data_IF_221545093926
#
_entry.id   IF_221545093926
#
_cell.length_a   1.000
_cell.length_b   1.000
_cell.length_c   1.000
_cell.angle_alpha   90.00
_cell.angle_beta   90.00
_cell.angle_gamma   90.00
#
_symmetry.space_group_name_H-M   'P 1'
#
loop_
_entity.id
_entity.type
_entity.pdbx_description
1 polymer ?
#
# COMPACT_ATOMS: atom_id res chain seq x y z
N UNK A 1 7.22 -0.97 2.78
CA UNK A 1 5.65 -0.41 2.45
C UNK A 1 4.66 -0.98 3.29
N UNK A 2 4.61 -2.04 3.98
CA UNK A 2 3.59 -2.74 4.84
C UNK A 2 3.30 -1.75 6.23
N UNK A 3 4.49 -1.24 6.63
CA UNK A 3 4.68 -0.31 7.72
C UNK A 3 4.14 1.05 7.35
N UNK A 4 4.40 1.49 6.15
CA UNK A 4 3.83 2.88 6.08
C UNK A 4 2.23 2.68 5.53
N UNK A 5 1.84 1.84 5.03
CA UNK A 5 0.44 1.45 4.78
C UNK A 5 -0.55 1.49 6.12
N UNK A 6 0.08 0.87 6.92
CA UNK A 6 -0.35 0.60 8.07
C UNK A 6 -0.76 2.15 8.96
N UNK A 7 0.23 2.85 9.09
CA UNK A 7 0.60 4.16 9.36
C UNK A 7 -0.49 5.09 8.78
N UNK A 8 -0.32 4.58 7.73
CA UNK A 8 -1.92 5.77 6.73
C UNK A 8 -2.94 5.42 7.28
N UNK A 9 -3.31 3.93 6.91
CA UNK A 9 -4.76 4.03 8.01
C UNK A 9 -5.08 4.04 8.97
N UNK A 10 -4.01 3.71 10.18
CA UNK A 10 -4.33 4.15 11.61
C UNK A 10 -3.94 5.76 12.20
N UNK A 11 -3.42 6.07 11.18
CA UNK A 11 -3.42 7.60 11.41
C UNK A 11 -4.26 8.82 12.01
N UNK A 12 -5.85 8.70 11.08
CA UNK A 12 -6.86 9.20 10.84
C UNK A 12 -7.48 8.52 12.11
N UNK A 13 -7.51 7.89 12.44
CA UNK A 13 -8.31 6.93 13.59
C UNK A 13 -7.06 7.23 14.85
N UNK A 14 -6.40 7.42 14.73
CA UNK A 14 -5.74 7.80 16.15
C UNK A 14 -6.03 9.51 16.49
N UNK A 15 -5.57 10.06 15.50
CA UNK A 15 -5.94 11.55 15.67
C UNK A 15 -7.56 11.54 16.19
N UNK A 16 -8.30 11.67 15.20
CA UNK A 16 -9.92 11.61 16.27
C UNK A 16 -9.60 10.91 17.62
N UNK A 17 -9.47 10.01 17.62
CA UNK A 17 -9.33 9.22 19.09
C UNK A 17 -8.86 10.00 20.35
N UNK A 18 -7.46 10.43 19.68
CA UNK A 18 -6.28 11.18 20.56
C UNK A 18 -7.33 13.02 20.62
N UNK A 19 -8.20 13.20 19.78
CA UNK A 19 -8.95 14.51 20.03
C UNK A 19 -9.62 14.46 20.83
N UNK A 20 -10.22 13.41 21.38
CA UNK A 20 -12.20 13.06 21.98
C UNK A 20 -13.04 13.03 21.02
N UNK A 21 -12.97 13.33 19.17
CA UNK A 21 -14.14 13.11 18.62
C UNK A 21 -14.19 11.95 17.80
N UNK A 22 -15.14 11.02 18.85
CA UNK A 22 -15.57 9.73 18.87
C UNK A 22 -16.60 9.67 17.86
N UNK A 23 -17.23 10.63 17.88
CA UNK A 23 -18.62 10.50 16.97
C UNK A 23 -18.50 10.64 15.21
N UNK A 24 -17.20 11.50 14.95
CA UNK A 24 -16.57 11.69 13.94
C UNK A 24 -16.03 11.00 13.58
N UNK A 25 -15.12 10.23 14.36
CA UNK A 25 -14.51 8.99 14.28
C UNK A 25 -15.43 7.98 13.57
N UNK A 26 -16.63 7.92 14.29
CA UNK A 26 -17.53 6.51 14.03
C UNK A 26 -18.19 6.98 12.25
N UNK A 27 -18.47 8.32 12.21
CA UNK A 27 -18.78 8.45 10.95
C UNK A 27 -18.31 8.50 9.75
N UNK A 28 -16.34 8.92 10.10
CA UNK A 28 -15.92 8.51 8.97
C UNK A 28 -15.58 7.17 8.67
N UNK A 29 -15.20 5.75 10.12
CA UNK A 29 -14.98 5.08 9.45
C UNK A 29 -16.25 4.23 9.01
N UNK A 30 -17.44 4.75 9.27
CA UNK A 30 -18.71 4.17 8.02
C UNK A 30 -18.30 4.28 6.70
N UNK A 31 -18.12 5.49 6.45
CA UNK A 31 -17.83 6.09 4.84
C UNK A 31 -16.66 5.73 4.30
N UNK A 32 -15.34 5.67 5.04
CA UNK A 32 -13.92 5.77 4.78
C UNK A 32 -13.27 5.07 5.88
N UNK A 33 -12.63 3.60 4.96
CA UNK A 33 -12.98 2.92 3.69
C UNK A 33 -14.11 2.56 3.03
N UNK A 34 -14.92 2.51 4.07
CA UNK A 34 -16.68 1.32 3.92
C UNK A 34 -15.86 0.31 3.78
N UNK A 35 -16.94 -0.80 4.03
CA UNK A 35 -16.96 -2.21 4.29
C UNK A 35 -15.89 -3.00 3.10
N UNK A 36 -16.39 -2.38 1.48
CA UNK A 36 -15.31 -2.63 0.19
C UNK A 36 -14.09 -2.39 0.39
N UNK A 37 -13.90 -0.74 0.68
CA UNK A 37 -12.62 -0.30 1.14
C UNK A 37 -11.74 -1.15 2.21
N UNK A 38 -12.41 -1.67 2.95
CA UNK A 38 -12.09 -2.42 4.43
C UNK A 38 -11.58 -4.20 3.30
N UNK A 39 -12.40 -4.19 3.19
CA UNK A 39 -12.11 -6.03 2.31
C UNK A 39 -11.17 -5.73 1.49
N UNK A 40 -11.02 -4.40 0.66
CA UNK A 40 -9.69 -4.71 -0.28
C UNK A 40 -8.44 -4.42 0.22
N UNK A 41 -8.54 -3.80 1.13
CA UNK A 41 -7.29 -2.99 2.21
C UNK A 41 -6.62 -4.51 3.23
N UNK A 42 -7.35 -5.24 3.57
CA UNK A 42 -7.34 -6.72 4.00
C UNK A 42 -6.45 -7.60 3.33
N UNK A 43 -7.14 -7.94 1.88
CA UNK A 43 -6.91 -8.21 1.05
C UNK A 43 -4.98 -7.90 0.82
N UNK A 44 -5.13 -6.74 0.26
CA UNK A 44 -3.71 -6.38 -0.18
C UNK A 44 -2.58 -6.48 0.96
N UNK A 45 -3.12 -6.25 2.59
CA UNK A 45 -2.64 -6.76 3.37
C UNK A 45 -1.76 -8.03 3.12
N UNK A 46 -3.22 -9.04 3.37
CA UNK A 46 -2.47 -10.24 3.39
C UNK A 46 -1.49 -11.09 2.18
N UNK A 47 -2.08 -10.38 0.89
CA UNK A 47 -1.37 -10.37 0.02
C UNK A 47 -0.03 -10.01 -0.16
N UNK A 48 0.25 -9.16 0.51
CA UNK A 48 2.21 -8.39 0.57
C UNK A 48 2.01 -9.10 1.66
N UNK A 49 2.02 -9.55 2.80
CA UNK A 49 2.79 -10.82 3.41
C UNK A 49 2.95 -11.58 3.17
N UNK A 50 2.04 -12.33 2.66
CA UNK A 50 2.15 -14.03 1.57
C UNK A 50 3.41 -13.91 0.52
N UNK A 51 3.19 -12.24 0.19
CA UNK A 51 4.62 -12.14 -1.05
C UNK A 51 5.86 -12.29 -0.60
N UNK A 52 6.22 -11.87 0.67
CA UNK A 52 7.23 -11.64 1.71
C UNK A 52 7.88 -12.89 1.98
N UNK A 53 6.98 -13.27 2.59
CA UNK A 53 7.35 -15.44 2.78
C UNK A 53 7.26 -16.06 1.53
N UNK A 54 6.90 -15.41 0.40
CA UNK A 54 7.34 -16.63 -0.93
C UNK A 54 8.42 -16.33 -1.49
N UNK A 55 8.54 -15.10 -1.21
CA UNK A 55 9.93 -14.23 -1.84
C UNK A 55 11.57 -15.07 -1.00
N UNK A 56 10.95 -15.29 -0.08
CA UNK A 56 12.15 -16.27 0.78
C UNK A 56 11.80 -17.63 0.51
N UNK A 57 10.90 -18.23 0.59
CA UNK A 57 10.56 -20.00 0.02
C UNK A 57 11.07 -20.28 -1.66
N UNK A 58 10.38 -19.37 -2.50
CA UNK A 58 10.60 -19.47 -3.87
C UNK A 58 11.58 -18.59 -4.76
N UNK A 59 12.43 -19.72 -5.68
CA UNK A 59 13.55 -18.72 -6.35
C UNK A 59 13.37 -19.02 -7.47
N UNK A 60 12.68 -19.64 -8.46
CA UNK A 60 12.33 -20.02 -9.64
C UNK A 60 11.85 -19.13 -10.45
N UNK A 61 12.76 -19.01 -11.90
CA UNK A 61 12.14 -17.58 -12.90
C UNK A 61 10.63 -17.32 -12.99
N UNK A 62 9.94 -18.33 -12.95
CA UNK A 62 8.47 -18.07 -12.89
C UNK A 62 8.01 -16.86 -11.84
N UNK A 63 8.58 -17.71 -10.78
CA UNK A 63 7.90 -16.91 -9.01
C UNK A 63 8.19 -15.58 -9.29
N UNK A 64 9.83 -15.35 -9.68
CA UNK A 64 10.70 -13.92 -9.84
C UNK A 64 9.77 -12.64 -10.98
N UNK A 65 9.36 -13.47 -12.44
CA UNK A 65 8.46 -12.98 -13.09
C UNK A 65 7.16 -12.35 -12.16
N UNK A 66 6.35 -13.17 -11.51
CA UNK A 66 5.24 -12.88 -11.24
C UNK A 66 5.47 -11.81 -9.88
N UNK A 67 6.28 -11.76 -9.56
CA UNK A 67 7.05 -10.94 -8.25
C UNK A 67 6.64 -9.72 -8.63
N UNK A 68 7.41 -9.56 -9.57
CA UNK A 68 7.65 -8.57 -10.62
C UNK A 68 6.53 -7.71 -11.42
N UNK A 69 5.28 -8.58 -11.78
CA UNK A 69 4.25 -8.90 -12.09
C UNK A 69 3.76 -7.83 -10.90
N UNK A 70 3.09 -8.26 -10.19
CA UNK A 70 2.58 -8.10 -8.65
C UNK A 70 2.77 -6.49 -7.96
N UNK A 71 4.36 -6.13 -8.30
CA UNK A 71 4.96 -5.39 -7.75
C UNK A 71 4.15 -3.88 -8.85
N UNK A 72 4.15 -3.84 -9.97
CA UNK A 72 3.89 -3.38 -11.09
C UNK A 72 3.00 -2.97 -10.84
N UNK A 73 1.70 -3.60 -10.71
CA UNK A 73 0.23 -3.74 -10.40
C UNK A 73 -0.05 -3.09 -9.39
N UNK A 74 0.74 -3.34 -8.01
CA UNK A 74 0.41 -2.95 -6.79
C UNK A 74 0.94 -1.41 -7.21
N UNK A 75 1.81 -1.17 -7.81
CA UNK A 75 2.40 0.19 -7.92
C UNK A 75 1.35 1.27 -8.72
N UNK A 76 0.63 0.41 -9.81
CA UNK A 76 -0.41 1.23 -10.80
C UNK A 76 -1.34 1.80 -9.73
N UNK A 77 -2.26 0.47 -8.96
CA UNK A 77 -3.27 1.10 -8.45
C UNK A 77 -3.22 1.83 -7.03
N UNK A 78 -2.00 1.85 -6.75
CA UNK A 78 -1.84 3.18 -5.60
C UNK A 78 -1.54 4.86 -6.85
N UNK A 79 -0.98 4.93 -7.57
CA UNK A 79 -0.82 5.47 -8.70
C UNK A 79 -2.24 5.98 -9.01
N UNK A 80 -3.22 5.55 -9.47
CA UNK A 80 -4.63 5.72 -10.05
C UNK A 80 -5.44 5.84 -8.23
N UNK A 81 -5.06 5.55 -7.32
CA UNK A 81 -5.43 5.92 -6.20
C UNK A 81 -5.27 7.36 -6.00
N UNK A 82 -3.61 7.74 -5.84
CA UNK A 82 -3.30 9.08 -5.68
C UNK A 82 -3.92 9.92 -6.77
N UNK A 83 -4.20 9.85 -7.94
CA UNK A 83 -4.98 10.35 -9.28
C UNK A 83 -6.39 11.16 -8.71
N UNK A 84 -7.04 10.02 -7.88
CA UNK A 84 -8.31 10.17 -7.01
C UNK A 84 -8.41 11.00 -6.28
N UNK A 85 -7.38 11.07 -5.35
CA UNK A 85 -7.10 11.84 -4.18
C UNK A 85 -6.51 13.79 -4.73
N UNK A 86 -6.10 13.46 -5.56
CA UNK A 86 -5.77 14.80 -6.35
C UNK A 86 -6.81 15.65 -6.93
N UNK A 87 -8.17 14.46 -7.86
CA UNK A 87 -9.07 15.31 -8.46
C UNK A 87 -10.00 15.59 -7.35
N UNK A 88 -9.88 14.64 -6.07
CA UNK A 88 -10.95 14.47 -4.79
C UNK A 88 -10.40 16.08 -4.29
N UNK A 89 -9.75 16.87 -4.35
CA UNK A 89 -9.47 18.35 -3.72
C UNK A 89 -8.54 17.98 -2.71
N UNK A 90 -7.98 17.01 -1.82
CA UNK A 90 -7.54 16.92 -0.62
C UNK A 90 -5.91 17.80 -0.37
N UNK A 91 -5.84 18.11 0.99
CA UNK A 91 -5.01 19.72 1.15
C UNK A 91 -3.60 18.74 1.53
N UNK A 92 -2.90 19.39 0.59
CA UNK A 92 -1.35 19.19 0.88
C UNK A 92 -1.28 19.06 2.44
N UNK A 93 -0.36 17.78 3.16
CA UNK A 93 -0.38 17.84 4.11
C UNK A 93 0.37 16.44 4.23
N UNK A 94 0.64 15.81 5.86
CA UNK A 94 0.87 14.51 6.11
C UNK A 94 1.05 13.47 5.33
N UNK A 95 -0.22 13.43 5.26
CA UNK A 95 -0.89 12.29 3.96
C UNK A 95 -0.08 12.11 2.42
N UNK A 96 -0.06 13.32 2.08
CA UNK A 96 0.71 13.16 0.91
C UNK A 96 2.40 13.13 1.24
N UNK A 97 2.79 13.30 2.13
CA UNK A 97 4.26 13.26 2.30
C UNK A 97 4.16 11.49 2.26
N UNK A 98 3.33 10.70 3.33
CA UNK A 98 3.20 9.55 3.23
C UNK A 98 3.07 8.50 2.01
N UNK A 99 2.15 9.26 1.52
CA UNK A 99 1.86 8.84 -0.44
C UNK A 99 3.06 9.26 -0.91
N UNK A 100 3.40 10.13 -0.97
CA UNK A 100 4.91 10.19 -1.60
C UNK A 100 5.94 9.00 -1.62
N UNK A 101 6.08 8.99 0.19
CA UNK A 101 7.27 7.84 0.69
C UNK A 101 6.74 6.49 -0.07
N UNK A 102 5.35 6.03 0.36
CA UNK A 102 4.75 4.98 -0.59
C UNK A 102 5.05 4.66 -2.03
N UNK A 103 4.78 5.92 -2.47
CA UNK A 103 5.15 5.83 -4.04
C UNK A 103 5.96 5.29 -4.70
N UNK A 104 7.17 6.02 -3.66
CA UNK A 104 8.71 5.91 -3.83
C UNK A 104 9.42 4.55 -3.43
N UNK A 105 8.84 4.02 -2.12
CA UNK A 105 9.00 2.15 -2.12
C UNK A 105 8.07 1.79 -2.86
N UNK A 106 7.28 1.84 -3.70
CA UNK A 106 6.98 0.82 -4.68
C UNK A 106 7.68 0.88 -5.95
N UNK A 107 8.20 1.65 -6.59
CA UNK A 107 8.84 2.65 -7.41
C UNK A 107 10.26 1.50 -7.22
N UNK A 108 11.16 1.61 -5.95
CA UNK A 108 11.87 0.90 -5.52
C UNK A 108 12.28 -0.88 -5.60
N UNK A 109 10.79 -0.90 -4.74
CA UNK A 109 10.28 -2.67 -4.91
C UNK A 109 10.25 -2.83 -6.35
N UNK A 110 9.73 -2.43 -7.55
CA UNK A 110 9.55 -3.13 -8.65
C UNK A 110 10.53 -2.82 -9.26
N UNK A 111 11.98 -1.55 -8.89
CA UNK A 111 13.78 -2.23 -9.62
C UNK A 111 14.45 -3.21 -8.84
N UNK A 112 13.86 -3.40 -7.79
CA UNK A 112 14.29 -4.32 -7.07
C UNK A 112 14.21 -5.90 -6.91
N UNK A 113 12.63 -6.12 -7.62
CA UNK A 113 12.42 -7.55 -8.27
C UNK A 113 12.89 -7.09 -9.73
N UNK A 114 12.71 -6.26 -10.63
CA UNK A 114 13.42 -6.52 -11.68
C UNK A 114 14.74 -6.97 -11.97
N UNK A 115 15.60 -6.31 -10.95
CA UNK A 115 16.65 -6.77 -10.48
C UNK A 115 17.14 -8.33 -10.57
N UNK A 116 16.32 -8.68 -9.26
CA UNK A 116 16.28 -9.93 -7.93
C UNK A 116 15.85 -11.35 -9.87
N UNK A 117 14.90 -10.70 -10.92
CA UNK A 117 14.16 -11.40 -11.79
C UNK A 117 15.60 -11.62 -12.76
N UNK A 118 16.44 -10.85 -13.16
CA UNK A 118 17.82 -10.95 -13.81
C UNK A 118 18.80 -11.15 -13.30
N UNK A 119 18.90 -11.57 -12.02
CA UNK A 119 20.20 -11.84 -11.76
C UNK A 119 20.37 -13.61 -11.63
N UNK A 120 21.19 -14.44 -12.64
CA UNK A 120 21.66 -15.31 -12.98
C UNK A 120 21.72 -16.32 -11.70
N UNK A 121 21.22 -17.41 -11.33
CA UNK A 121 21.24 -18.56 -10.69
C UNK A 121 22.47 -19.13 -10.53
N UNK A 122 23.52 -18.97 -10.07
CA UNK A 122 24.92 -20.16 -10.07
C UNK A 122 24.19 -20.90 -9.33
#
# INVERSE_FOLDING_TARGET
MMAVLIIMLLLDPIQHAMSGRYAELSEALKHDPGELGLSLLIGMLCFNALMQVGIQLFSNHAWRVFVLIASMTYGLFFLIHQVVHLIGGESFGLHTVLDLTHHLLAIASVLAAWKWKNEHQI
#
